data_IF_158108793067
#
_entry.id   IF_158108793067
#
_cell.length_a   1.000
_cell.length_b   1.000
_cell.length_c   1.000
_cell.angle_alpha   90.00
_cell.angle_beta   90.00
_cell.angle_gamma   90.00
#
_symmetry.space_group_name_H-M   'P 1'
#
loop_
_entity.id
_entity.type
_entity.pdbx_description
1 polymer ?
#
# COMPACT_ATOMS: atom_id res chain seq x y z
N UNK A 1 -4.62 -3.30 11.05
CA UNK A 1 -3.31 -4.11 12.12
C UNK A 1 -4.17 -3.62 13.33
N UNK A 2 -3.61 -4.28 14.48
CA UNK A 2 -3.78 -3.99 16.02
C UNK A 2 -3.27 -4.64 16.75
N UNK A 3 -2.39 -4.18 17.56
CA UNK A 3 -1.38 -4.28 18.73
C UNK A 3 -1.58 -3.92 19.75
N UNK A 4 -1.91 -5.01 20.49
CA UNK A 4 -2.09 -4.16 22.18
C UNK A 4 -3.13 -3.92 22.06
N UNK A 5 -4.40 -3.41 21.84
CA UNK A 5 -5.30 -2.79 21.74
C UNK A 5 -5.59 -1.37 20.81
N UNK A 6 -4.12 -1.04 20.57
CA UNK A 6 -3.94 -0.11 19.57
C UNK A 6 -4.15 -0.49 18.04
N UNK A 7 -5.11 0.57 17.51
CA UNK A 7 -5.78 0.75 16.09
C UNK A 7 -4.50 0.79 14.88
N UNK A 8 -4.97 1.02 13.44
CA UNK A 8 -3.74 1.10 12.68
C UNK A 8 -3.48 2.39 12.81
N UNK A 9 -4.05 3.67 13.00
CA UNK A 9 -3.47 5.05 12.99
C UNK A 9 -2.74 5.14 14.35
N UNK A 10 -2.50 4.29 14.97
CA UNK A 10 -0.99 4.37 15.61
C UNK A 10 -0.39 3.89 16.03
N UNK A 11 0.01 3.31 14.46
CA UNK A 11 0.88 2.02 14.07
C UNK A 11 1.89 2.64 12.77
N UNK A 12 2.68 2.90 12.75
CA UNK A 12 3.73 3.51 12.04
C UNK A 12 4.22 2.54 11.48
N UNK A 13 4.01 2.33 9.77
CA UNK A 13 4.64 1.54 8.98
C UNK A 13 5.64 1.69 8.12
N UNK A 14 6.56 1.15 7.72
CA UNK A 14 7.55 1.85 6.61
C UNK A 14 7.74 0.75 5.98
N UNK A 15 8.48 1.22 4.71
CA UNK A 15 8.55 0.09 3.99
C UNK A 15 10.14 0.52 3.44
N UNK A 16 11.04 0.06 3.65
CA UNK A 16 12.57 0.58 3.35
C UNK A 16 13.04 1.76 4.18
N UNK A 17 12.47 2.30 5.12
CA UNK A 17 12.42 3.53 6.10
C UNK A 17 11.77 4.23 5.46
N UNK A 18 10.51 4.59 4.90
CA UNK A 18 10.21 4.94 3.99
C UNK A 18 8.51 4.95 4.66
N UNK A 19 7.73 6.08 5.51
CA UNK A 19 6.59 6.26 5.38
C UNK A 19 5.37 5.42 4.48
N UNK A 20 4.68 4.60 5.02
CA UNK A 20 3.67 3.76 4.07
C UNK A 20 2.36 4.28 4.77
N UNK A 21 1.78 4.54 5.96
CA UNK A 21 0.97 5.09 6.25
C UNK A 21 -0.01 6.24 5.82
N UNK A 22 -1.28 5.84 4.85
CA UNK A 22 -1.73 7.18 4.51
C UNK A 22 -1.70 8.80 5.16
N UNK A 23 -1.53 9.45 4.32
CA UNK A 23 -1.01 10.72 5.26
C UNK A 23 -2.35 11.43 5.35
N UNK A 24 -3.73 11.59 5.11
CA UNK A 24 -4.90 12.18 5.73
C UNK A 24 -5.55 11.40 6.93
N UNK A 25 -5.73 9.32 6.89
CA UNK A 25 -5.99 8.40 7.60
C UNK A 25 -5.22 8.64 8.72
N UNK A 26 -3.94 8.31 8.01
CA UNK A 26 -3.11 7.56 9.21
C UNK A 26 -3.43 6.00 9.20
N UNK A 27 -3.69 5.33 8.36
CA UNK A 27 -4.02 4.32 8.59
C UNK A 27 -3.44 3.29 7.17
N UNK A 28 -3.41 2.36 7.36
CA UNK A 28 -2.46 1.61 6.74
C UNK A 28 -3.76 0.42 5.51
N UNK A 29 -4.12 0.75 4.40
CA UNK A 29 -4.65 0.03 3.37
C UNK A 29 -3.72 -1.30 2.66
N UNK A 30 -3.90 -2.27 3.11
CA UNK A 30 -3.27 -3.33 2.87
C UNK A 30 -3.82 -4.23 1.53
N UNK A 31 -4.91 -3.85 0.92
CA UNK A 31 -5.34 -4.09 0.11
C UNK A 31 -4.54 -3.31 -1.37
N UNK A 32 -4.30 -2.53 -1.34
CA UNK A 32 -2.73 -1.83 -2.14
C UNK A 32 -1.89 -2.74 -2.64
N UNK A 33 -1.42 -2.90 -1.09
CA UNK A 33 -0.39 -4.40 -1.60
C UNK A 33 -0.22 -5.66 -1.86
N UNK A 34 -1.34 -5.68 -2.94
CA UNK A 34 -1.18 -7.10 -3.29
C UNK A 34 0.32 -8.10 -3.49
N UNK A 35 0.22 -9.04 -2.55
CA UNK A 35 1.31 -9.89 -2.47
C UNK A 35 2.63 -9.52 -2.31
N UNK A 36 2.39 -8.50 -1.17
CA UNK A 36 3.97 -7.81 -1.08
C UNK A 36 4.47 -8.18 -0.14
N UNK A 37 4.10 -9.37 0.49
CA UNK A 37 5.00 -10.15 1.58
C UNK A 37 5.76 -11.41 0.13
N UNK A 38 5.22 -11.64 -0.37
CA UNK A 38 6.08 -12.06 -1.77
C UNK A 38 7.91 -11.95 -2.02
N UNK A 39 7.66 -10.13 -2.18
CA UNK A 39 9.02 -9.11 -2.29
C UNK A 39 9.51 -8.54 -0.63
N UNK A 40 9.08 -9.08 0.40
CA UNK A 40 9.76 -8.94 1.51
C UNK A 40 10.45 -9.82 2.10
N UNK A 41 11.84 -9.39 2.22
CA UNK A 41 13.10 -10.09 2.99
C UNK A 41 12.82 -9.93 4.44
N UNK A 42 12.50 -9.11 5.15
CA UNK A 42 12.17 -9.01 6.60
C UNK A 42 11.10 -7.89 7.39
N UNK A 43 10.36 -8.30 8.58
CA UNK A 43 9.61 -7.88 9.16
C UNK A 43 9.66 -7.81 10.57
N UNK A 44 10.01 -6.09 11.33
CA UNK A 44 10.37 -5.67 12.32
C UNK A 44 8.98 -5.37 13.01
N UNK A 45 8.34 -5.83 13.84
CA UNK A 45 7.85 -5.30 14.65
C UNK A 45 8.17 -5.19 16.11
N UNK A 46 8.17 -3.45 16.48
CA UNK A 46 8.50 -2.81 17.72
C UNK A 46 7.34 -2.25 17.98
N UNK A 47 7.04 -3.03 19.70
CA UNK A 47 5.52 -2.74 20.33
C UNK A 47 5.75 -1.77 21.47
N UNK A 48 4.69 -0.72 21.41
CA UNK A 48 5.18 0.34 22.00
C UNK A 48 5.59 1.50 21.52
N UNK A 49 5.98 2.61 22.07
CA UNK A 49 6.71 3.65 21.76
C UNK A 49 7.84 3.39 21.07
N UNK A 50 8.68 3.44 20.04
CA UNK A 50 9.55 3.22 19.80
C UNK A 50 11.12 4.53 20.06
N UNK A 51 11.93 4.26 19.43
CA UNK A 51 12.99 5.31 19.26
C UNK A 51 12.71 6.60 18.60
N UNK A 52 12.98 7.32 18.35
CA UNK A 52 13.17 8.82 17.54
C UNK A 52 13.12 8.68 15.84
N UNK A 53 13.74 7.61 15.52
CA UNK A 53 13.65 6.64 14.29
C UNK A 53 12.91 6.43 13.57
N UNK A 54 11.80 6.10 14.44
CA UNK A 54 10.64 5.21 13.65
C UNK A 54 9.45 6.42 13.15
N UNK A 55 9.26 7.70 13.52
CA UNK A 55 8.58 8.38 12.97
C UNK A 55 7.55 8.72 13.51
N UNK A 56 6.21 9.56 13.01
CA UNK A 56 5.21 10.16 13.20
C UNK A 56 4.30 8.40 13.29
N UNK A 57 3.35 8.58 14.70
CA UNK A 57 1.99 7.89 14.42
C UNK A 57 2.76 6.52 15.34
N UNK A 58 3.85 6.33 15.95
CA UNK A 58 4.71 5.30 15.97
C UNK A 58 4.43 5.13 18.36
N UNK A 59 3.17 5.47 17.93
CA UNK A 59 2.64 5.45 19.65
C UNK A 59 2.17 3.62 20.06
N UNK A 60 1.46 3.35 19.50
CA UNK A 60 1.28 1.88 19.87
C UNK A 60 2.22 0.94 19.21
N UNK A 61 2.49 0.92 18.30
CA UNK A 61 3.79 0.05 17.66
C UNK A 61 4.08 0.68 16.18
N UNK A 62 5.54 0.34 15.72
CA UNK A 62 6.08 0.24 14.45
C UNK A 62 6.62 -0.92 13.82
N UNK A 63 6.15 -1.13 12.48
CA UNK A 63 6.43 -2.07 11.57
C UNK A 63 7.32 -1.60 10.70
N UNK A 64 8.46 -2.56 10.49
CA UNK A 64 9.46 -2.02 9.58
C UNK A 64 9.48 -2.66 8.58
N UNK A 65 9.12 -2.71 7.07
CA UNK A 65 9.26 -3.82 5.88
C UNK A 65 10.30 -3.69 5.38
N UNK A 66 11.53 -4.70 5.13
CA UNK A 66 12.21 -4.57 4.16
C UNK A 66 12.52 -5.40 2.88
N UNK A 67 12.00 -4.85 2.30
CA UNK A 67 12.21 -5.55 0.45
C UNK A 67 13.21 -6.52 0.21
N UNK A 68 12.96 -7.33 -0.99
CA UNK A 68 13.89 -8.29 -1.29
C UNK A 68 15.29 -8.10 -0.89
N UNK A 69 16.47 -8.57 -0.30
CA UNK A 69 17.86 -8.82 -0.80
C UNK A 69 18.40 -8.26 -2.07
N UNK A 70 19.80 -7.93 -2.36
CA UNK A 70 20.25 -8.57 -3.58
C UNK A 70 20.91 -9.91 -3.53
N UNK A 71 20.50 -10.63 -4.35
CA UNK A 71 20.38 -11.82 -4.80
C UNK A 71 21.68 -12.03 -5.60
N UNK A 72 23.04 -13.07 -4.84
CA UNK A 72 23.88 -13.37 -5.55
C UNK A 72 23.74 -14.16 -6.91
N UNK A 73 23.01 -15.26 -6.58
CA UNK A 73 22.70 -15.88 -7.68
C UNK A 73 21.59 -15.73 -8.95
N UNK A 74 21.40 -15.49 -10.22
CA UNK A 74 20.37 -15.83 -10.99
C UNK A 74 19.23 -16.47 -10.44
N UNK A 75 17.85 -16.96 -10.75
CA UNK A 75 17.07 -17.50 -10.55
C UNK A 75 15.55 -17.28 -11.00
N UNK A 76 14.89 -17.38 -11.43
CA UNK A 76 13.42 -17.72 -11.70
C UNK A 76 12.41 -18.61 -10.96
N UNK A 77 11.17 -18.08 -10.70
CA UNK A 77 9.91 -18.83 -9.44
C UNK A 77 8.65 -18.77 -10.13
N UNK A 78 8.30 -19.42 -10.44
CA UNK A 78 6.88 -19.57 -10.90
C UNK A 78 6.12 -20.20 -9.54
N UNK A 79 5.22 -19.35 -8.66
CA UNK A 79 4.55 -20.25 -7.82
C UNK A 79 2.83 -19.71 -8.10
N UNK A 80 1.98 -20.87 -7.49
CA UNK A 80 0.73 -21.01 -8.14
C UNK A 80 -0.23 -21.30 -6.73
N UNK A 81 -0.97 -20.51 -6.27
CA UNK A 81 -1.86 -21.28 -4.88
C UNK A 81 -3.77 -21.09 -5.38
N UNK A 82 -4.07 -22.26 -4.76
CA UNK A 82 -5.63 -22.14 -5.22
C UNK A 82 -6.00 -22.22 -3.43
N UNK A 83 -7.22 -21.91 -3.34
CA UNK A 83 -7.83 -21.90 -2.42
C UNK A 83 -9.25 -22.14 -2.53
N UNK A 84 -9.92 -21.97 -1.25
CA UNK A 84 -11.60 -21.37 -1.44
C UNK A 84 -12.16 -20.67 -1.83
N UNK A 85 -13.55 -20.41 -1.99
CA UNK A 85 -13.82 -19.70 -2.69
C UNK A 85 -13.23 -18.80 -3.93
N UNK A 86 -13.09 -20.16 -4.99
CA UNK A 86 -12.26 -20.12 -5.68
C UNK A 86 -10.79 -18.67 -6.17
N UNK A 87 -9.99 -18.84 -4.85
CA UNK A 87 -9.05 -17.96 -4.95
C UNK A 87 -8.04 -18.30 -5.33
N UNK A 88 -7.37 -17.60 -6.44
CA UNK A 88 -6.00 -18.21 -7.35
C UNK A 88 -5.14 -17.07 -7.12
N UNK A 89 -4.23 -17.40 -6.77
CA UNK A 89 -2.48 -16.99 -6.93
C UNK A 89 -2.14 -17.52 -8.00
N UNK A 90 -1.18 -16.36 -8.59
CA UNK A 90 -0.12 -16.41 -9.46
C UNK A 90 0.97 -15.91 -9.67
N UNK A 91 2.25 -15.93 -9.06
CA UNK A 91 3.32 -15.50 -9.04
C UNK A 91 4.61 -15.53 -9.70
N UNK A 92 4.96 -14.66 -10.61
CA UNK A 92 6.27 -14.78 -11.11
C UNK A 92 7.51 -14.54 -10.57
N UNK A 93 8.88 -14.79 -10.22
CA UNK A 93 9.94 -14.15 -9.66
C UNK A 93 10.66 -14.40 -10.47
N UNK A 94 12.19 -13.06 -10.40
CA UNK A 94 13.24 -13.08 -11.12
C UNK A 94 13.91 -12.05 -10.58
N UNK A 95 15.50 -12.75 -10.52
CA UNK A 95 16.98 -12.21 -10.13
C UNK A 95 17.49 -12.20 -11.57
N UNK A 96 18.73 -11.19 -11.39
CA UNK A 96 19.58 -11.64 -12.43
C UNK A 96 20.78 -12.31 -11.67
N UNK A 97 20.50 -12.14 -10.73
CA UNK A 97 22.34 -12.40 -9.85
C UNK A 97 23.19 -11.50 -9.95
N UNK A 98 24.07 -11.25 -9.15
CA UNK A 98 25.18 -10.30 -9.12
C UNK A 98 25.92 -10.40 -11.04
N UNK A 99 25.23 -9.18 -11.46
CA UNK A 99 26.02 -8.96 -12.78
C UNK A 99 27.27 -7.82 -12.07
N UNK A 100 28.75 -8.61 -13.24
CA UNK A 100 30.10 -8.11 -12.89
C UNK A 100 30.29 -7.85 -11.70
N UNK A 101 29.57 -8.46 -10.69
CA UNK A 101 30.16 -8.32 -8.87
C UNK A 101 29.07 -7.22 -8.19
N UNK A 102 29.05 -6.05 -9.39
CA UNK A 102 28.25 -4.81 -9.02
C UNK A 102 26.96 -4.43 -8.86
N UNK A 103 25.99 -5.57 -10.07
CA UNK A 103 24.73 -5.28 -10.24
C UNK A 103 23.71 -6.01 -10.23
N UNK A 104 22.45 -5.91 -9.78
CA UNK A 104 21.75 -6.83 -9.81
C UNK A 104 19.70 -6.35 -10.63
N UNK A 105 19.63 -7.31 -11.09
CA UNK A 105 18.28 -6.60 -11.19
C UNK A 105 17.12 -8.02 -11.05
N UNK A 106 16.12 -7.76 -10.01
CA UNK A 106 14.95 -8.42 -9.54
C UNK A 106 13.84 -8.02 -10.08
N UNK A 107 12.61 -8.66 -9.71
CA UNK A 107 11.37 -8.49 -10.03
C UNK A 107 10.48 -9.16 -9.70
N UNK A 108 9.37 -8.72 -9.67
CA UNK A 108 7.69 -9.53 -9.26
C UNK A 108 6.86 -9.27 -10.20
N UNK A 109 6.16 -10.28 -10.73
CA UNK A 109 4.76 -9.84 -11.10
C UNK A 109 3.85 -10.58 -10.33
N UNK A 110 2.90 -10.44 -10.05
CA UNK A 110 1.34 -11.32 -9.46
C UNK A 110 0.18 -10.72 -9.38
N UNK A 111 -0.63 -11.68 -9.44
CA UNK A 111 -2.16 -11.65 -9.42
C UNK A 111 -3.25 -12.59 -8.62
N UNK A 112 -3.90 -12.27 -8.10
CA UNK A 112 -4.80 -12.40 -7.42
C UNK A 112 -5.98 -12.30 -7.39
N UNK A 113 -6.87 -13.37 -7.63
CA UNK A 113 -8.45 -13.46 -7.61
C UNK A 113 -8.87 -14.24 -6.65
N UNK A 114 -10.34 -13.97 -6.29
CA UNK A 114 -10.88 -14.26 -5.26
C UNK A 114 -12.41 -13.93 -5.51
N UNK A 115 -13.59 -15.30 -5.26
CA UNK A 115 -14.78 -14.42 -5.06
C UNK A 115 -15.29 -13.96 -3.76
N UNK A 116 -14.73 -14.66 -2.67
CA UNK A 116 -14.72 -14.13 -1.29
C UNK A 116 -15.68 -14.83 -0.86
N UNK A 117 -15.48 -14.91 0.72
CA UNK A 117 -16.85 -15.42 1.72
C UNK A 117 -18.09 -15.13 1.46
N UNK A 118 -18.24 -13.62 1.84
CA UNK A 118 -19.13 -13.19 1.77
C UNK A 118 -19.75 -13.07 0.51
N UNK A 119 -20.99 -12.76 0.06
CA UNK A 119 -21.86 -12.97 -1.44
C UNK A 119 -21.35 -11.48 -1.63
N UNK A 120 -20.65 -11.43 -3.55
CA UNK A 120 -20.02 -10.40 -4.10
C UNK A 120 -19.25 -9.61 -3.69
N UNK A 121 -18.69 -10.53 -3.16
CA UNK A 121 -17.65 -9.86 -2.27
C UNK A 121 -15.80 -10.33 -3.08
N UNK A 122 -16.23 -10.49 -3.93
CA UNK A 122 -14.90 -10.45 -5.27
C UNK A 122 -14.07 -9.50 -4.79
N UNK A 123 -12.76 -10.23 -5.32
CA UNK A 123 -11.21 -9.33 -5.26
C UNK A 123 -10.43 -9.79 -6.69
N UNK A 124 -9.99 -8.92 -7.34
CA UNK A 124 -9.22 -8.86 -8.32
C UNK A 124 -7.96 -7.99 -8.20
N UNK A 125 -6.76 -8.42 -7.80
CA UNK A 125 -5.49 -7.96 -7.71
C UNK A 125 -4.09 -7.79 -8.44
N UNK A 126 -3.66 -7.07 -9.01
CA UNK A 126 -2.79 -7.21 -9.67
C UNK A 126 -1.72 -6.52 -9.03
N UNK A 127 -0.11 -6.71 -8.84
CA UNK A 127 0.99 -6.02 -8.43
C UNK A 127 2.02 -6.57 -9.10
N UNK A 128 3.07 -5.48 -9.10
CA UNK A 128 4.57 -5.89 -9.38
C UNK A 128 5.37 -5.39 -8.68
N UNK A 129 6.40 -5.48 -8.44
CA UNK A 129 7.91 -5.26 -7.82
C UNK A 129 9.09 -4.91 -8.54
N UNK A 130 9.79 -4.65 -8.68
CA UNK A 130 11.12 -4.07 -9.65
C UNK A 130 11.81 -3.43 -8.74
N UNK A 131 13.14 -3.90 -8.91
CA UNK A 131 14.64 -3.77 -8.29
C UNK A 131 15.62 -3.51 -8.90
N UNK A 132 16.69 -2.33 -9.11
CA UNK A 132 17.69 -2.63 -9.79
C UNK A 132 19.01 -2.08 -8.32
N UNK A 133 19.55 -2.77 -8.48
CA UNK A 133 20.47 -2.48 -7.25
C UNK A 133 22.25 -2.44 -7.62
N UNK A 134 22.84 -1.12 -7.32
CA UNK A 134 24.26 -1.55 -7.68
C UNK A 134 24.94 -1.23 -6.17
N UNK A 135 25.88 -2.39 -6.08
CA UNK A 135 26.34 -2.52 -4.85
C UNK A 135 28.03 -2.97 -4.48
N UNK A 136 28.76 -1.54 -3.83
CA UNK A 136 30.01 -2.11 -4.11
C UNK A 136 30.21 -1.95 -2.57
N UNK A 137 32.06 -2.05 -2.31
CA UNK A 137 32.80 -1.91 -1.07
C UNK A 137 32.28 -0.44 -0.05
N UNK A 138 31.86 0.32 -0.90
CA UNK A 138 31.85 1.52 -0.37
C UNK A 138 30.26 2.12 -0.54
N UNK A 139 29.26 1.59 -1.48
CA UNK A 139 27.95 2.51 -2.25
C UNK A 139 27.25 1.05 -2.44
N UNK A 140 25.81 1.60 -1.71
CA UNK A 140 24.76 0.91 -2.13
C UNK A 140 23.44 1.66 -2.72
N UNK A 141 22.80 1.16 -3.45
CA UNK A 141 22.51 2.34 -4.64
C UNK A 141 21.09 1.21 -4.58
N UNK A 142 19.72 1.26 -4.52
CA UNK A 142 18.51 0.56 -4.98
C UNK A 142 17.71 1.86 -5.35
N UNK A 143 16.90 1.07 -6.59
CA UNK A 143 16.30 1.80 -7.45
C UNK A 143 14.82 0.97 -7.48
N UNK A 144 13.67 1.14 -6.58
CA UNK A 144 12.49 0.28 -6.40
C UNK A 144 11.48 1.42 -6.81
N UNK A 145 10.81 0.03 -7.81
CA UNK A 145 9.55 0.50 -8.01
C UNK A 145 7.76 -0.67 -7.68
N UNK A 146 7.06 -0.49 -6.95
CA UNK A 146 6.48 -1.65 -6.83
C UNK A 146 4.84 -1.02 -6.50
N UNK A 147 3.58 -1.57 -6.76
CA UNK A 147 2.36 -1.28 -6.77
C UNK A 147 1.68 -1.94 -7.22
N UNK A 148 0.07 -1.61 -7.56
CA UNK A 148 -0.90 -2.61 -8.36
C UNK A 148 -2.00 -1.72 -8.09
N UNK A 149 -3.14 -2.56 -8.52
CA UNK A 149 -4.27 -1.83 -8.76
C UNK A 149 -4.92 -3.21 -8.47
N UNK A 150 -6.18 -2.85 -7.20
CA UNK A 150 -7.08 -3.38 -6.34
C UNK A 150 -8.39 -3.14 -7.48
N UNK A 151 -9.54 -4.12 -7.58
CA UNK A 151 -10.63 -4.26 -7.95
C UNK A 151 -11.56 -5.20 -6.77
N UNK A 152 -12.42 -4.34 -6.09
CA UNK A 152 -12.87 -5.10 -5.10
C UNK A 152 -14.43 -4.80 -4.86
N UNK A 153 -15.20 -6.18 -4.63
CA UNK A 153 -16.50 -5.33 -3.97
C UNK A 153 -17.02 -5.31 -3.34
N UNK A 154 -17.38 -4.32 -2.42
CA UNK A 154 -17.40 -3.56 -0.77
C UNK A 154 -18.47 -4.69 -0.04
N UNK A 155 -17.52 -4.92 1.06
CA UNK A 155 -18.46 -5.73 1.93
C UNK A 155 -17.84 -4.78 3.71
N UNK A 156 -17.70 -3.34 3.00
CA UNK A 156 -17.41 -2.81 4.55
C UNK A 156 -18.26 -2.85 5.90
N UNK A 157 -19.77 -3.25 5.74
CA UNK A 157 -20.90 -3.21 6.78
C UNK A 157 -20.59 -4.74 7.26
N UNK A 158 -20.59 -4.86 8.77
CA UNK A 158 -20.88 -5.69 9.17
C UNK A 158 -22.38 -6.18 9.45
N UNK A 159 -22.46 -7.59 9.62
CA UNK A 159 -23.78 -7.77 9.97
C UNK A 159 -24.07 -7.84 11.75
N UNK A 160 -25.22 -7.65 11.95
CA UNK A 160 -25.91 -7.70 13.14
C UNK A 160 -25.97 -9.30 13.92
N UNK A 161 -26.88 -10.02 14.64
CA UNK A 161 -26.16 -10.89 15.34
C UNK A 161 -27.80 -11.70 14.78
N UNK A 162 -28.91 -10.56 14.14
CA UNK A 162 -30.18 -11.97 14.16
C UNK A 162 -29.44 -12.07 12.50
N UNK A 163 -29.03 -11.16 11.35
CA UNK A 163 -28.22 -11.56 10.30
C UNK A 163 -27.47 -12.74 10.06
N UNK A 164 -26.50 -12.66 10.90
CA UNK A 164 -25.71 -13.48 11.09
C UNK A 164 -26.01 -14.69 11.24
N UNK A 165 -27.34 -15.41 12.47
CA UNK A 165 -27.97 -16.17 12.17
C UNK A 165 -29.04 -16.61 10.84
N UNK A 166 -29.37 -16.37 10.23
CA UNK A 166 -30.32 -15.86 8.95
C UNK A 166 -29.34 -16.12 7.80
N UNK A 167 -28.38 -15.44 7.56
CA UNK A 167 -27.23 -16.07 6.64
C UNK A 167 -25.99 -15.08 7.14
N UNK A 168 -24.97 -16.22 7.11
CA UNK A 168 -23.63 -15.19 7.11
C UNK A 168 -22.76 -14.44 6.19
N UNK A 169 -22.93 -15.08 5.46
CA UNK A 169 -22.98 -14.73 3.69
C UNK A 169 -23.11 -13.89 3.57
N UNK A 170 -24.60 -13.09 3.80
CA UNK A 170 -25.56 -12.05 3.17
C UNK A 170 -24.45 -10.59 2.89
N UNK A 171 -24.47 -9.90 2.18
CA UNK A 171 -23.47 -8.75 1.79
C UNK A 171 -25.33 -7.36 1.68
N UNK A 172 -25.02 -6.62 3.21
CA UNK A 172 -25.70 -5.20 2.89
C UNK A 172 -25.67 -5.11 1.03
N UNK A 173 -24.62 -4.68 0.89
CA UNK A 173 -24.11 -4.04 -0.96
C UNK A 173 -25.36 -4.99 -1.40
N UNK A 174 -25.89 -4.50 -2.33
CA UNK A 174 -26.96 -4.97 -3.48
C UNK A 174 -27.03 -4.57 -4.85
N UNK A 175 -25.80 -3.59 -5.27
CA UNK A 175 -25.97 -2.76 -6.34
C UNK A 175 -24.45 -4.14 -7.17
N UNK A 176 -24.95 -4.26 -8.69
CA UNK A 176 -24.01 -5.15 -9.21
C UNK A 176 -22.23 -4.63 -9.16
N UNK A 177 -22.31 -3.14 -9.08
CA UNK A 177 -21.07 -3.08 -9.62
C UNK A 177 -20.58 -1.54 -7.90
N UNK A 178 -21.04 -2.26 -7.09
CA UNK A 178 -20.28 -1.32 -5.85
C UNK A 178 -19.45 -1.72 -5.34
N UNK A 179 -18.52 -1.13 -6.06
CA UNK A 179 -16.75 -1.44 -6.22
C UNK A 179 -16.12 -0.68 -5.98
N UNK A 180 -14.76 -1.00 -5.13
CA UNK A 180 -13.77 0.05 -4.87
C UNK A 180 -12.58 -0.66 -6.25
N UNK A 181 -12.07 0.55 -6.57
CA UNK A 181 -11.36 0.23 -7.77
C UNK A 181 -10.23 1.10 -7.94
N UNK A 182 -8.78 1.19 -7.21
CA UNK A 182 -8.00 1.79 -6.94
C UNK A 182 -6.53 1.41 -7.23
N UNK A 183 -5.46 1.83 -7.83
CA UNK A 183 -4.60 2.25 -8.32
C UNK A 183 -3.09 2.93 -7.44
N UNK A 184 -1.90 2.41 -7.00
CA UNK A 184 -1.19 2.99 -6.06
C UNK A 184 0.16 2.30 -6.59
N UNK A 185 1.08 3.01 -7.19
CA UNK A 185 2.64 3.23 -7.61
C UNK A 185 3.69 3.78 -6.77
N UNK A 186 4.99 3.47 -6.57
CA UNK A 186 5.62 4.13 -5.36
C UNK A 186 6.79 3.95 -6.12
N UNK A 187 7.51 4.76 -6.18
CA UNK A 187 8.83 5.01 -6.85
C UNK A 187 10.10 5.08 -5.58
N UNK A 188 11.02 4.36 -5.31
CA UNK A 188 11.74 4.31 -4.32
C UNK A 188 13.52 4.76 -4.82
N UNK A 189 14.49 5.74 -4.62
CA UNK A 189 15.57 5.72 -4.72
C UNK A 189 15.93 5.60 -3.36
N UNK A 190 17.15 4.42 -2.84
CA UNK A 190 17.95 4.63 -1.92
C UNK A 190 19.28 4.66 -2.27
N UNK A 191 20.13 5.57 -1.71
CA UNK A 191 21.50 5.99 -1.57
C UNK A 191 22.13 5.61 -0.33
N UNK A 192 23.16 4.48 -0.14
CA UNK A 192 23.89 4.32 1.04
C UNK A 192 25.65 4.73 0.54
N UNK A 193 26.44 4.90 2.10
CA UNK A 193 27.70 5.50 0.86
C UNK A 193 28.39 5.92 2.06
N UNK A 194 29.65 4.82 2.84
CA UNK A 194 30.69 4.62 3.88
C UNK A 194 31.59 5.81 3.11
N UNK A 195 31.20 7.22 3.44
CA UNK A 195 32.11 8.20 3.42
C UNK A 195 33.27 7.78 3.60
N UNK A 196 33.78 6.85 4.66
CA UNK A 196 34.85 7.14 5.75
C UNK A 196 35.18 5.74 6.70
N UNK A 197 35.85 5.24 7.28
CA UNK A 197 35.55 4.29 8.48
C UNK A 197 34.89 4.02 9.44
N UNK A 198 34.79 5.71 9.68
CA UNK A 198 33.90 6.05 10.94
C UNK A 198 32.55 6.83 10.22
N UNK A 199 32.23 6.99 9.43
CA UNK A 199 31.35 7.97 8.48
C UNK A 199 30.33 7.50 7.30
N UNK A 200 29.11 6.90 7.46
CA UNK A 200 28.19 6.84 6.24
C UNK A 200 27.32 7.55 6.50
N UNK A 201 26.83 7.83 5.23
CA UNK A 201 25.44 8.51 4.77
C UNK A 201 24.25 7.98 3.96
N UNK A 202 22.91 8.15 4.56
CA UNK A 202 21.83 7.41 3.56
C UNK A 202 21.06 8.45 3.37
N UNK A 203 20.42 8.77 2.12
CA UNK A 203 19.56 9.01 1.30
C UNK A 203 18.75 8.21 0.99
N UNK A 204 16.79 8.50 1.18
CA UNK A 204 15.91 8.03 0.83
C UNK A 204 14.87 8.68 0.18
N UNK A 205 14.89 8.70 -1.10
CA UNK A 205 13.54 9.42 -1.81
C UNK A 205 12.72 8.56 -2.03
N UNK A 206 11.06 9.08 -2.05
CA UNK A 206 9.89 8.10 -2.54
C UNK A 206 9.01 9.32 -3.15
N UNK A 207 8.53 8.66 -4.29
CA UNK A 207 7.45 9.36 -4.61
C UNK A 207 6.05 8.06 -4.73
N UNK A 208 5.29 8.99 -4.49
CA UNK A 208 3.75 7.43 -4.28
C UNK A 208 2.96 8.23 -5.17
N UNK A 209 2.05 7.54 -6.64
CA UNK A 209 0.62 8.07 -6.97
C UNK A 209 -0.21 7.68 -7.04
N UNK A 210 -1.43 7.46 -6.18
CA UNK A 210 -2.71 6.46 -5.77
C UNK A 210 -3.91 7.44 -6.88
N UNK A 211 -4.59 7.08 -7.44
CA UNK A 211 -5.55 7.20 -7.83
C UNK A 211 -6.89 6.02 -8.64
N UNK A 212 -7.89 6.06 -7.70
CA UNK A 212 -9.12 5.59 -7.71
C UNK A 212 -10.46 6.19 -7.29
N UNK A 213 -11.52 5.31 -7.22
CA UNK A 213 -12.48 5.53 -6.97
C UNK A 213 -13.22 4.24 -5.86
N UNK A 214 -14.14 4.76 -5.50
CA UNK A 214 -15.34 3.69 -5.07
C UNK A 214 -16.44 3.89 -5.73
N UNK A 215 -17.50 3.08 -6.32
CA UNK A 215 -18.66 3.44 -6.39
C UNK A 215 -19.88 3.15 -6.13
N UNK A 216 -20.76 3.32 -5.51
CA UNK A 216 -22.23 3.47 -4.85
C UNK A 216 -23.44 3.83 -5.25
N UNK A 217 -24.23 2.67 -5.32
CA UNK A 217 -25.72 3.03 -5.61
C UNK A 217 -26.27 3.78 -3.75
N UNK A 218 -26.80 4.67 -4.53
CA UNK A 218 -27.60 5.83 -3.14
C UNK A 218 -29.38 5.60 -3.84
N UNK A 219 -29.96 5.47 -2.69
CA UNK A 219 -31.27 5.44 -3.07
C UNK A 219 -31.98 6.80 -2.25
N UNK A 220 -32.73 7.97 -2.79
CA UNK A 220 -33.42 8.87 -2.94
C UNK A 220 -32.56 9.55 -1.70
N UNK A 221 -31.00 9.77 -2.72
CA UNK A 221 -30.51 10.82 -2.04
C UNK A 221 -30.75 12.40 -2.98
N UNK A 222 -30.65 13.28 -1.91
CA UNK A 222 -31.02 15.00 -2.36
C UNK A 222 -29.43 15.28 -3.49
N UNK A 223 -30.68 15.58 -4.71
CA UNK A 223 -29.69 15.67 -6.15
C UNK A 223 -28.85 16.95 -5.93
N UNK A 224 -29.32 17.76 -5.39
CA UNK A 224 -28.71 19.29 -4.65
C UNK A 224 -27.56 18.83 -3.91
N UNK A 225 -26.88 18.16 -3.27
CA UNK A 225 -25.64 17.39 -2.29
C UNK A 225 -24.52 17.18 -3.18
N UNK A 226 -25.28 16.72 -4.86
CA UNK A 226 -24.33 16.77 -5.90
C UNK A 226 -24.12 17.94 -7.09
N UNK A 227 -24.31 18.95 -6.78
CA UNK A 227 -25.01 20.34 -7.17
C UNK A 227 -25.85 20.03 -8.46
N UNK A 228 -26.89 19.51 -8.21
CA UNK A 228 -27.95 19.38 -9.42
C UNK A 228 -29.33 20.04 -9.07
N UNK A 229 -29.66 20.69 -9.96
CA UNK A 229 -30.81 21.33 -9.75
C UNK A 229 -32.21 20.78 -10.16
N UNK A 230 -32.53 19.74 -8.91
CA UNK A 230 -34.00 18.72 -9.01
C UNK A 230 -34.19 18.87 -7.87
N UNK A 231 -35.83 19.20 -8.30
CA UNK A 231 -36.81 19.14 -6.89
C UNK A 231 -36.89 18.09 -6.19
N UNK A 232 -36.72 16.64 -6.77
CA UNK A 232 -36.92 15.83 -6.15
C UNK A 232 -36.05 14.44 -5.99
N UNK A 233 -35.96 13.91 -4.57
CA UNK A 233 -34.78 13.17 -4.42
C UNK A 233 -34.38 11.70 -5.71
N UNK A 234 -33.77 11.48 -6.01
CA UNK A 234 -32.91 10.61 -7.45
C UNK A 234 -32.65 9.59 -6.32
N UNK A 235 -32.32 8.31 -7.24
CA UNK A 235 -31.49 6.99 -7.04
C UNK A 235 -30.39 7.15 -7.77
N UNK A 236 -29.41 7.37 -6.96
CA UNK A 236 -28.24 7.71 -7.77
C UNK A 236 -26.99 6.90 -7.83
N UNK A 237 -26.04 6.74 -8.73
CA UNK A 237 -25.01 5.85 -9.07
C UNK A 237 -24.09 6.75 -8.67
N UNK A 238 -23.34 7.24 -7.74
CA UNK A 238 -21.69 7.84 -7.73
C UNK A 238 -20.20 7.27 -7.52
N UNK A 239 -19.35 7.96 -7.98
CA UNK A 239 -18.24 7.74 -8.05
C UNK A 239 -17.28 8.11 -6.98
N UNK A 240 -17.11 8.39 -5.74
CA UNK A 240 -16.05 9.34 -5.07
C UNK A 240 -14.25 8.65 -5.26
N UNK A 241 -13.76 9.61 -5.64
CA UNK A 241 -12.39 9.78 -6.22
C UNK A 241 -11.65 10.21 -5.48
N UNK A 242 -10.48 9.68 -5.38
CA UNK A 242 -9.21 9.98 -4.91
C UNK A 242 -8.00 10.16 -5.58
N UNK A 243 -7.20 11.38 -6.39
CA UNK A 243 -5.89 11.54 -6.85
C UNK A 243 -4.93 12.09 -5.96
N UNK A 244 -4.09 11.10 -5.50
CA UNK A 244 -3.34 11.68 -4.78
C UNK A 244 -1.64 11.31 -5.19
N UNK A 245 -0.95 12.34 -4.61
CA UNK A 245 0.65 12.45 -4.74
C UNK A 245 1.66 12.39 -3.30
N UNK A 246 2.30 11.98 -3.06
CA UNK A 246 3.04 11.69 -1.52
C UNK A 246 4.56 11.41 -1.91
N UNK A 247 5.43 12.31 -1.46
CA UNK A 247 6.88 13.12 -1.53
C UNK A 247 7.36 13.16 -0.37
N UNK A 248 8.43 11.78 -0.34
CA UNK A 248 9.52 11.86 0.86
C UNK A 248 10.69 12.09 0.49
N UNK A 249 11.31 12.72 1.20
CA UNK A 249 13.10 13.50 1.40
C UNK A 249 13.46 12.17 2.67
N UNK A 250 14.22 11.22 3.08
CA UNK A 250 14.95 10.83 3.99
C UNK A 250 16.45 11.19 3.95
N UNK A 251 16.85 11.86 4.66
CA UNK A 251 18.36 11.72 4.86
C UNK A 251 18.94 11.64 6.11
N UNK A 252 20.00 11.17 6.45
CA UNK A 252 20.75 10.60 7.98
C UNK A 252 22.31 10.49 7.67
N UNK A 253 22.96 10.82 8.49
CA UNK A 253 24.22 10.37 8.81
C UNK A 253 24.63 10.02 9.99
N UNK A 254 25.38 8.58 9.90
CA UNK A 254 25.77 8.22 11.25
C UNK A 254 27.70 8.28 11.05
N UNK A 255 28.16 8.61 12.37
CA UNK A 255 29.75 8.48 12.88
C UNK A 255 29.37 7.64 14.02
N UNK A 256 30.54 6.69 13.69
CA UNK A 256 30.64 5.47 15.35
C UNK A 256 32.44 5.79 15.08
N UNK A 257 33.08 5.43 16.34
CA UNK A 257 33.98 5.73 16.05
C UNK A 257 34.39 5.16 17.90
N UNK A 258 35.13 3.74 17.86
CA UNK A 258 35.24 3.27 19.95
C UNK A 258 33.71 3.35 20.26
N UNK A 259 33.29 4.09 21.49
CA UNK A 259 32.20 4.09 22.36
C UNK A 259 31.40 4.84 21.83
N UNK A 260 31.61 5.80 20.89
CA UNK A 260 30.69 7.03 20.46
C UNK A 260 30.17 6.30 18.92
N UNK A 261 28.68 6.15 19.23
CA UNK A 261 27.91 6.45 18.13
C UNK A 261 26.88 7.70 18.10
N UNK A 262 26.80 8.47 16.69
CA UNK A 262 25.86 9.85 16.52
C UNK A 262 24.91 9.31 15.60
N UNK A 263 24.03 9.28 15.67
CA UNK A 263 22.92 9.62 14.40
C UNK A 263 22.62 11.07 14.39
N UNK A 264 22.84 11.80 13.32
CA UNK A 264 21.53 12.94 12.50
C UNK A 264 21.22 12.64 11.24
N UNK A 265 19.76 13.20 11.49
CA UNK A 265 18.80 13.01 10.37
C UNK A 265 18.00 13.59 10.53
N UNK A 266 16.89 13.89 9.17
CA UNK A 266 15.60 14.35 9.09
C UNK A 266 14.85 13.54 8.30
N UNK A 267 13.66 14.30 7.84
CA UNK A 267 12.88 13.86 6.92
C UNK A 267 11.58 15.02 6.84
N UNK A 268 11.29 15.06 5.55
CA UNK A 268 10.48 15.89 4.75
C UNK A 268 9.47 15.29 3.86
N UNK A 269 8.46 15.27 4.44
CA UNK A 269 7.08 14.89 3.52
C UNK A 269 6.48 15.91 3.16
N UNK A 270 5.31 15.31 1.77
CA UNK A 270 4.63 16.42 0.86
C UNK A 270 3.80 15.97 0.45
N UNK A 271 2.13 15.81 1.09
CA UNK A 271 0.79 15.23 0.40
C UNK A 271 0.35 16.55 -0.71
N UNK A 272 -0.44 15.79 -1.26
CA UNK A 272 -1.26 16.57 -1.83
C UNK A 272 -2.41 15.33 -2.56
N UNK A 273 -3.82 15.65 -2.07
CA UNK A 273 -4.70 14.81 -2.23
C UNK A 273 -5.89 14.95 -2.93
N UNK A 274 -6.32 14.93 -4.30
CA UNK A 274 -7.89 15.73 -4.99
C UNK A 274 -8.67 14.73 -3.84
N UNK A 275 -10.10 15.18 -3.66
CA UNK A 275 -11.52 14.21 -3.52
C UNK A 275 -12.38 14.85 -4.21
N UNK A 276 -13.06 14.15 -5.38
CA UNK A 276 -13.84 14.86 -5.62
C UNK A 276 -15.45 13.63 -5.57
N UNK A 277 -16.48 14.19 -5.79
CA UNK A 277 -17.18 13.36 -6.74
C UNK A 277 -17.89 13.20 -8.11
N UNK A 278 -18.57 11.88 -8.67
CA UNK A 278 -18.94 11.87 -10.07
C UNK A 278 -20.16 11.42 -9.89
N UNK A 279 -21.38 11.85 -10.22
CA UNK A 279 -22.95 11.40 -10.71
C UNK A 279 -22.48 10.86 -11.98
N UNK A 280 -23.02 9.51 -11.93
CA UNK A 280 -22.52 8.70 -13.09
C UNK A 280 -24.20 8.39 -13.88
N UNK A 281 -24.52 8.15 -13.24
CA UNK A 281 -26.60 7.73 -13.40
C UNK A 281 -27.09 8.59 -12.01
N UNK A 282 -28.25 8.74 -12.48
CA UNK A 282 -29.22 9.07 -11.43
C UNK A 282 -30.99 9.16 -12.48
N UNK A 283 -31.67 8.49 -11.69
CA UNK A 283 -33.07 7.88 -12.12
C UNK A 283 -34.45 9.14 -12.60
N UNK A 284 -33.80 10.47 -12.29
CA UNK A 284 -34.79 11.74 -12.82
C UNK A 284 -33.80 12.69 -13.34
N UNK A 285 -32.19 12.46 -13.71
CA UNK A 285 -31.33 13.40 -14.56
C UNK A 285 -31.82 13.02 -15.65
N UNK A 286 -32.27 14.32 -16.04
CA UNK A 286 -31.80 14.20 -17.90
C UNK A 286 -30.59 14.30 -18.57
N UNK A 287 -30.27 13.37 -19.24
CA UNK A 287 -28.46 13.49 -20.16
C UNK A 287 -28.60 14.88 -20.64
#
# INVERSE_FOLDING_TARGET
LNVRGSNSERINVTINGIPYNDAESQGTFWVNLGDFASSTESLQLQRGIGTSTNGAGAFGASLNILTDAISEDAYGEISNSVGSYNTRKHTVKFSTGMVNEDFELSGRLSKINSDGYVDRAFSDLKSYFLQASYNNDHRLVKAITFGGSERTYQSWYGLDQQQLIEDRRQNPYTYENEVDDYNQNHYQLHWNEKLSNNWSANLGLNYTKGKGFFEQFKTEEDAANFNYIIEDNSDLIVRRWLDNDFYVINLNTSYIKNRLDVIIGGSYSNYSGDHFGEVIWGSNLSN
#
